data_IF_522854203240
#
_entry.id   IF_522854203240
#
_cell.length_a   1.000
_cell.length_b   1.000
_cell.length_c   1.000
_cell.angle_alpha   90.00
_cell.angle_beta   90.00
_cell.angle_gamma   90.00
#
_symmetry.space_group_name_H-M   'P 1'
#
loop_
_entity.id
_entity.type
_entity.pdbx_description
1 polymer ?
#
# COMPACT_ATOMS: atom_id res chain seq x y z
N UNK A 1 15.23 4.31 10.98
CA UNK A 1 15.45 4.91 9.74
C UNK A 1 15.00 4.74 8.69
N UNK A 2 13.65 4.58 8.48
CA UNK A 2 12.71 4.35 7.70
C UNK A 2 12.21 2.70 7.73
N UNK A 3 12.66 2.38 8.78
CA UNK A 3 12.25 1.05 8.50
C UNK A 3 11.02 0.77 8.99
N UNK A 4 10.09 -0.14 8.78
CA UNK A 4 9.19 -0.23 9.18
C UNK A 4 9.23 -2.01 9.77
N UNK A 5 8.07 -2.56 10.41
CA UNK A 5 8.47 -3.41 10.49
C UNK A 5 6.91 -4.36 10.36
N UNK A 6 6.60 -5.39 9.75
CA UNK A 6 5.69 -6.17 9.09
C UNK A 6 4.54 -5.86 9.36
N UNK A 7 4.35 -5.92 10.79
CA UNK A 7 2.74 -5.87 11.67
C UNK A 7 2.38 -4.34 11.72
N UNK A 8 3.56 -3.34 11.90
CA UNK A 8 3.12 -1.89 11.56
C UNK A 8 2.33 -1.37 10.04
N UNK A 9 2.99 -2.35 8.98
CA UNK A 9 2.42 -2.01 8.09
C UNK A 9 0.99 -2.47 8.00
N UNK A 10 0.99 -4.26 7.83
CA UNK A 10 -0.59 -4.42 7.66
C UNK A 10 -1.48 -3.62 8.92
N UNK A 11 -2.71 -3.51 7.96
CA UNK A 11 -3.63 -2.76 8.86
C UNK A 11 -3.61 -1.00 8.77
N UNK A 12 -2.75 -1.09 7.45
CA UNK A 12 -2.55 0.37 7.23
C UNK A 12 -3.98 0.61 6.09
N UNK A 13 -4.46 1.84 5.96
CA UNK A 13 -5.17 2.11 4.69
C UNK A 13 -4.74 2.28 3.72
N UNK A 14 -4.80 2.27 2.42
CA UNK A 14 -3.94 2.78 1.14
C UNK A 14 -4.75 3.70 0.46
N UNK A 15 -4.47 5.31 0.59
CA UNK A 15 -4.92 6.01 0.13
C UNK A 15 -4.36 6.75 -1.50
N UNK A 16 -4.59 7.02 -1.84
CA UNK A 16 -4.17 7.73 -3.42
C UNK A 16 -4.42 8.70 -3.82
N UNK A 17 -3.76 9.39 -4.25
CA UNK A 17 -3.36 10.79 -4.65
C UNK A 17 -4.92 11.68 -5.02
N UNK A 18 -5.82 11.20 -4.93
CA UNK A 18 -7.32 11.72 -5.22
C UNK A 18 -8.26 11.86 -3.63
N UNK A 19 -6.92 11.32 -2.63
CA UNK A 19 -7.71 10.52 -1.42
C UNK A 19 -8.99 9.53 -1.34
N UNK A 20 -8.27 8.34 -2.32
CA UNK A 20 -9.34 7.63 -2.21
C UNK A 20 -9.61 6.75 -1.72
N UNK A 21 -9.80 6.00 -0.90
CA UNK A 21 -8.99 4.82 -0.37
C UNK A 21 -9.54 3.52 -1.28
N UNK A 22 -8.12 3.04 -1.34
CA UNK A 22 -7.83 1.68 -1.85
C UNK A 22 -8.28 0.59 -1.63
N UNK A 23 -7.89 0.49 -0.17
CA UNK A 23 -8.59 -0.71 0.22
C UNK A 23 -6.98 -0.76 1.68
N UNK A 24 -7.14 -1.84 2.03
CA UNK A 24 -6.29 -2.63 3.91
C UNK A 24 -5.38 -3.15 3.60
N UNK A 25 -4.13 -2.83 3.77
CA UNK A 25 -2.84 -3.58 3.42
C UNK A 25 -3.18 -5.31 4.34
N UNK A 26 -3.03 -5.96 3.92
CA UNK A 26 -3.15 -7.50 4.30
C UNK A 26 -2.27 -8.52 4.82
N UNK A 27 -0.95 -8.27 3.70
CA UNK A 27 -0.14 -9.06 3.59
C UNK A 27 1.29 -8.23 2.73
N UNK A 28 2.40 -8.86 3.21
CA UNK A 28 3.69 -7.94 2.65
C UNK A 28 3.95 -9.26 1.77
N UNK A 29 4.23 -9.16 0.72
CA UNK A 29 5.14 -10.24 -0.36
C UNK A 29 6.62 -10.03 -0.43
N UNK A 30 7.71 -10.77 0.27
CA UNK A 30 8.79 -10.54 -0.38
C UNK A 30 9.28 -10.82 -1.29
N UNK A 31 9.70 -10.28 -2.45
CA UNK A 31 10.17 -10.56 -3.55
C UNK A 31 12.07 -10.16 -3.59
N UNK A 32 12.62 -10.70 -4.82
CA UNK A 32 13.91 -10.66 -4.63
C UNK A 32 14.20 -9.13 -5.16
N UNK A 33 13.25 -8.42 -5.70
CA UNK A 33 13.89 -6.71 -5.77
C UNK A 33 13.19 -5.91 -4.78
N UNK A 34 12.02 -5.93 -4.38
CA UNK A 34 11.26 -5.05 -3.96
C UNK A 34 9.94 -5.61 -3.40
N UNK A 35 9.41 -5.34 -2.21
CA UNK A 35 8.30 -5.61 -1.25
C UNK A 35 7.32 -5.21 -2.16
N UNK A 36 6.20 -5.84 -2.27
CA UNK A 36 4.99 -5.77 -2.76
C UNK A 36 3.73 -6.06 -1.19
N UNK A 37 2.79 -4.45 -1.52
CA UNK A 37 2.09 -4.42 -0.27
C UNK A 37 0.82 -5.26 -0.97
N UNK A 38 0.47 -6.13 0.05
CA UNK A 38 -1.19 -7.11 -0.90
C UNK A 38 -2.25 -6.36 -0.29
N UNK A 39 -2.66 -5.07 -1.17
CA UNK A 39 -4.33 -4.16 -0.46
C UNK A 39 -5.41 -4.98 -1.11
N UNK A 40 -6.47 -5.43 -0.27
CA UNK A 40 -7.97 -5.95 -0.23
C UNK A 40 -8.74 -4.81 0.02
N UNK A 41 -9.18 -4.26 -1.20
CA UNK A 41 -10.55 -3.50 -1.16
C UNK A 41 -11.61 -4.07 -0.85
N UNK A 42 -12.25 -3.46 -0.14
CA UNK A 42 -13.75 -3.41 0.30
C UNK A 42 -14.52 -4.79 -0.87
N UNK A 43 -14.51 -4.63 -2.02
CA UNK A 43 -15.35 -5.61 -2.92
C UNK A 43 -14.82 -6.77 -2.83
N UNK A 44 -13.10 -7.30 -2.17
CA UNK A 44 -12.75 -7.89 -2.70
C UNK A 44 -11.51 -8.34 -2.87
N UNK A 45 -11.43 -7.52 -4.28
CA UNK A 45 -10.35 -7.43 -5.14
C UNK A 45 -8.63 -6.77 -4.53
N UNK A 46 -8.12 -7.60 -4.45
CA UNK A 46 -6.49 -7.31 -4.48
C UNK A 46 -5.55 -6.18 -5.55
N UNK A 47 -4.89 -5.72 -4.80
CA UNK A 47 -4.37 -4.61 -5.38
C UNK A 47 -2.68 -4.69 -4.88
N UNK A 48 -1.92 -4.85 -5.86
CA UNK A 48 -0.97 -5.02 -5.00
C UNK A 48 0.53 -3.58 -5.43
N UNK A 49 0.57 -3.18 -4.27
CA UNK A 49 1.43 -1.67 -4.02
C UNK A 49 2.99 -2.11 -4.40
N UNK A 50 3.62 -1.85 -5.18
CA UNK A 50 5.35 -1.94 -5.37
C UNK A 50 5.90 -0.90 -3.79
N UNK A 51 6.59 -1.39 -3.49
CA UNK A 51 7.20 -0.71 -2.09
C UNK A 51 8.39 0.49 -2.93
N UNK A 52 7.65 0.88 -3.45
CA UNK A 52 8.94 2.02 -4.45
C UNK A 52 8.29 3.30 -4.19
N UNK A 53 9.51 4.03 -4.39
CA UNK A 53 9.44 5.48 -3.72
C UNK A 53 8.84 6.56 -5.00
N UNK A 54 8.57 5.96 -5.79
CA UNK A 54 7.94 6.58 -6.66
C UNK A 54 5.95 6.14 -6.89
N UNK A 55 5.73 5.24 -6.29
CA UNK A 55 4.35 4.66 -6.00
C UNK A 55 4.23 4.90 -4.85
N UNK A 56 4.93 5.26 -3.16
CA UNK A 56 4.47 4.84 -1.66
C UNK A 56 5.13 6.43 -1.45
N UNK A 57 4.05 7.24 -1.40
CA UNK A 57 4.82 8.23 -1.39
C UNK A 57 4.53 9.08 0.22
N UNK A 58 4.20 7.84 0.97
CA UNK A 58 3.76 8.60 2.39
C UNK A 58 3.49 7.41 3.04
N UNK A 59 4.18 7.25 4.36
CA UNK A 59 3.81 6.12 4.48
C UNK A 59 3.40 6.62 6.38
N UNK A 60 2.18 6.70 7.29
CA UNK A 60 2.09 7.40 8.74
C UNK A 60 1.01 6.36 9.46
N UNK A 61 2.47 5.64 10.24
CA UNK A 61 1.93 4.41 11.02
C UNK A 61 0.60 5.10 11.95
N UNK A 62 0.89 6.24 13.14
CA UNK A 62 0.55 7.11 13.64
C UNK A 62 -1.40 7.13 13.52
N UNK A 63 -1.05 7.64 11.86
CA UNK A 63 -2.59 8.27 11.48
C UNK A 63 -2.94 6.70 10.58
N UNK A 64 -2.48 5.71 10.79
CA UNK A 64 -2.93 4.19 9.91
C UNK A 64 -2.99 4.30 8.35
N UNK A 65 -2.36 5.23 7.57
CA UNK A 65 -2.68 5.05 6.10
C UNK A 65 -1.27 5.18 5.78
N UNK A 66 -1.42 4.79 4.45
CA UNK A 66 -0.04 5.03 3.00
C UNK A 66 -0.61 5.33 2.05
N UNK A 67 0.19 6.46 1.84
CA UNK A 67 -0.65 7.60 0.48
C UNK A 67 0.32 6.77 -1.19
N UNK A 68 -0.18 6.84 -1.42
CA UNK A 68 0.18 6.07 -2.81
C UNK A 68 -0.39 6.88 -4.31
N UNK A 69 0.74 6.62 -5.31
CA UNK A 69 0.32 7.17 -6.59
C UNK A 69 -0.21 5.81 -6.90
N UNK A 70 -1.67 5.88 -7.49
CA UNK A 70 -2.18 5.22 -8.06
C UNK A 70 -3.53 5.36 -8.84
N UNK A 71 -3.42 4.82 -9.91
CA UNK A 71 -5.08 5.53 -11.12
C UNK A 71 -5.23 3.47 -11.51
N UNK A 72 -6.51 3.76 -10.54
CA UNK A 72 -7.31 2.37 -10.96
C UNK A 72 -8.06 2.31 -12.18
N UNK A 73 -7.32 2.97 -12.52
CA UNK A 73 -7.86 3.15 -14.45
C UNK A 73 -7.07 2.58 -15.04
N UNK A 74 -5.76 2.28 -14.36
CA UNK A 74 -4.33 1.57 -14.79
C UNK A 74 -4.50 0.25 -14.71
N UNK A 75 -4.75 -0.65 -15.77
CA UNK A 75 -4.64 -1.97 -15.77
C UNK A 75 -3.77 -2.30 -16.50
N UNK A 76 -2.56 -3.80 -15.79
CA UNK A 76 -1.57 -4.32 -16.19
C UNK A 76 -2.21 -5.40 -17.11
#
# INVERSE_FOLDING_TARGET
DGEYYAFDIIGLQVINQDDVVLGEITEILKTGSNDVYITKAKDGRQILIPALKKVVTEINIEDGFMKVIWDENQEV
#
